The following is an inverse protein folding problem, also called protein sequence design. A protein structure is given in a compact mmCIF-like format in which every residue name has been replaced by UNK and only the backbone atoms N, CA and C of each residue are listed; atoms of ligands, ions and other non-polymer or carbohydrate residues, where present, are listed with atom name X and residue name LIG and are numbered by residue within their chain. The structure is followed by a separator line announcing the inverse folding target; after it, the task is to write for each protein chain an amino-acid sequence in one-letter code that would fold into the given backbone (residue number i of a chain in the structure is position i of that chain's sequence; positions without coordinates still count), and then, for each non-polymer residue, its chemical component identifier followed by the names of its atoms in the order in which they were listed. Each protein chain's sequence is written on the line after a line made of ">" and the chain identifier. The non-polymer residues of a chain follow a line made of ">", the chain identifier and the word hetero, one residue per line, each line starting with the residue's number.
data_IF_270208284830
#
_entry.id   IF_270208284830
#
_cell.length_a   1.000
_cell.length_b   1.000
_cell.length_c   1.000
_cell.angle_alpha   90.00
_cell.angle_beta   90.00
_cell.angle_gamma   90.00
#
_symmetry.space_group_name_H-M   'P 1'
#
loop_
_entity.id
_entity.type
_entity.pdbx_description
1 polymer ?
#
# COMPACT_ATOMS: atom_id res chain seq x y z
N UNK A 1 8.07 -8.24 -19.85
CA UNK A 1 7.00 -7.98 -18.91
C UNK A 1 7.11 -6.47 -18.16
N UNK A 2 8.01 -5.34 -18.44
CA UNK A 2 8.33 -3.92 -18.17
C UNK A 2 6.95 -3.36 -17.92
N UNK A 3 5.88 -3.43 -18.64
CA UNK A 3 4.47 -2.88 -18.62
C UNK A 3 3.98 -2.31 -17.29
N UNK A 4 3.99 -3.63 -16.60
CA UNK A 4 3.34 -3.52 -15.01
C UNK A 4 3.98 -3.00 -13.95
N UNK A 5 5.01 -3.31 -14.07
CA UNK A 5 5.87 -2.68 -13.17
C UNK A 5 6.05 -1.47 -12.61
N UNK A 6 5.48 -0.17 -13.00
CA UNK A 6 5.15 1.28 -12.27
C UNK A 6 3.49 0.66 -11.77
N UNK A 7 2.76 -0.11 -12.15
CA UNK A 7 1.26 -0.21 -11.41
C UNK A 7 1.76 -0.94 -9.24
N UNK A 8 2.90 -1.76 -9.26
CA UNK A 8 2.99 -2.27 -7.59
C UNK A 8 3.31 -0.53 -6.93
N UNK A 9 3.46 0.50 -7.16
CA UNK A 9 3.29 1.33 -6.88
C UNK A 9 5.05 1.89 -5.88
N UNK A 10 5.78 1.30 -6.20
CA UNK A 10 7.36 0.97 -5.47
C UNK A 10 8.60 1.40 -6.72
N UNK A 11 8.34 0.07 -8.23
CA UNK A 11 9.21 0.07 -8.41
C UNK A 11 8.93 0.65 -9.62
N UNK A 12 9.83 1.37 -11.00
CA UNK A 12 9.63 1.96 -11.87
C UNK A 12 8.72 2.96 -12.13
N UNK A 13 8.84 3.69 -10.80
CA UNK A 13 7.97 5.07 -11.03
C UNK A 13 9.36 6.35 -10.46
N UNK A 14 8.90 7.47 -10.66
CA UNK A 14 9.63 8.79 -10.33
C UNK A 14 9.31 9.50 -9.82
N UNK A 15 9.77 10.53 -9.23
CA UNK A 15 9.46 11.04 -8.03
C UNK A 15 8.13 11.56 -8.33
N UNK A 16 7.66 12.37 -9.16
CA UNK A 16 6.90 12.64 -9.64
C UNK A 16 5.56 11.76 -8.87
N UNK A 17 5.98 10.56 -9.89
CA UNK A 17 4.82 9.64 -9.63
C UNK A 17 4.41 9.01 -8.45
N UNK A 18 5.51 9.33 -7.78
CA UNK A 18 5.77 8.79 -6.13
C UNK A 18 4.73 9.91 -5.43
N UNK A 19 4.89 11.34 -5.42
CA UNK A 19 4.15 12.30 -5.42
C UNK A 19 2.37 12.11 -5.59
N UNK A 20 2.24 11.97 -6.75
CA UNK A 20 0.84 11.83 -7.57
C UNK A 20 -0.11 10.44 -6.86
N UNK A 21 0.90 9.26 -6.54
CA UNK A 21 0.84 8.20 -5.64
C UNK A 21 0.36 8.26 -4.45
N UNK A 22 0.77 8.91 -3.82
CA UNK A 22 0.68 9.59 -2.33
C UNK A 22 -0.81 10.69 -2.08
N UNK A 23 -0.97 11.30 -2.92
CA UNK A 23 -2.05 11.90 -2.70
C UNK A 23 -3.09 11.37 -3.43
N UNK A 24 -3.23 10.57 -4.41
CA UNK A 24 -4.04 9.37 -4.68
C UNK A 24 -4.75 8.64 -3.72
N UNK A 25 -3.47 8.00 -2.88
CA UNK A 25 -4.02 7.41 -1.52
C UNK A 25 -4.66 8.14 -0.45
N UNK A 26 -4.14 9.30 -0.54
CA UNK A 26 -4.61 10.31 0.50
C UNK A 26 -6.18 11.12 0.26
N UNK A 27 -6.24 11.31 -0.97
CA UNK A 27 -7.56 11.21 -1.38
C UNK A 27 -8.52 9.88 -1.69
N UNK A 28 -8.19 9.13 -1.85
CA UNK A 28 -9.56 7.47 -2.16
C UNK A 28 -9.46 7.31 -0.85
N UNK A 29 -8.48 7.39 0.53
CA UNK A 29 -9.10 6.91 1.73
C UNK A 29 -9.94 7.62 2.53
N UNK A 30 -10.41 9.07 1.94
CA UNK A 30 -11.25 9.64 2.33
C UNK A 30 -12.79 8.78 1.96
N UNK A 31 -12.84 7.85 1.02
CA UNK A 31 -14.03 7.56 0.68
C UNK A 31 -14.17 6.29 1.97
N UNK A 32 -13.33 5.36 2.84
CA UNK A 32 -13.53 4.52 3.32
C UNK A 32 -14.62 5.17 4.20
N UNK A 33 -15.52 4.63 4.40
CA UNK A 33 -16.46 4.62 5.75
C UNK A 33 -15.93 3.47 7.02
N UNK A 34 -14.95 4.04 7.63
CA UNK A 34 -14.40 3.31 9.15
C UNK A 34 -15.00 3.49 10.38
N UNK A 35 -15.10 3.27 10.57
CA UNK A 35 -15.87 3.38 12.00
C UNK A 35 -14.53 3.28 13.08
N UNK A 36 -15.17 3.92 14.38
CA UNK A 36 -13.70 4.15 15.46
C UNK A 36 -12.72 2.76 16.10
N UNK A 37 -14.49 1.94 16.33
CA UNK A 37 -14.04 0.52 17.23
C UNK A 37 -13.65 -0.72 16.39
N UNK A 38 -13.32 -0.78 14.94
CA UNK A 38 -13.22 -1.72 14.02
C UNK A 38 -11.76 -2.12 13.95
N UNK A 39 -11.37 -3.20 13.72
CA UNK A 39 -10.13 -3.54 13.71
C UNK A 39 -9.67 -3.69 12.02
N UNK A 40 -9.28 -3.39 11.62
CA UNK A 40 -8.80 -2.95 10.17
C UNK A 40 -7.78 -3.81 9.87
N UNK A 41 -7.84 -4.49 8.68
CA UNK A 41 -6.09 -5.47 8.29
C UNK A 41 -6.20 -4.95 6.68
N UNK A 42 -5.08 -4.42 6.23
CA UNK A 42 -5.23 -3.90 4.62
C UNK A 42 -4.28 -5.65 4.25
N UNK A 43 -4.83 -5.69 3.58
CA UNK A 43 -3.99 -6.90 2.62
C UNK A 43 -3.61 -6.75 1.19
N UNK A 44 -1.72 -6.74 0.93
CA UNK A 44 -1.76 -6.61 -0.26
C UNK A 44 -0.91 -7.69 -0.37
N UNK A 45 -0.60 -8.46 -1.45
CA UNK A 45 0.39 -9.87 -1.68
C UNK A 45 1.71 -9.48 -2.93
N UNK A 46 2.73 -9.98 -2.43
CA UNK A 46 3.95 -9.76 -2.85
C UNK A 46 4.70 -8.34 -3.10
N UNK A 47 4.48 -7.74 -4.71
CA UNK A 47 4.82 -6.74 -5.51
C UNK A 47 3.96 -5.54 -5.28
N UNK A 48 2.35 -6.27 -4.63
CA UNK A 48 1.65 -5.40 -4.85
C UNK A 48 1.05 -4.70 -3.04
N UNK A 49 2.17 -5.00 -2.23
CA UNK A 49 1.77 -4.93 -0.83
C UNK A 49 1.82 -3.59 -0.69
N UNK A 50 3.31 -2.77 -1.30
CA UNK A 50 3.47 -1.15 -0.82
C UNK A 50 1.52 -0.61 -1.05
N UNK A 51 1.06 -0.60 -2.02
CA UNK A 51 -0.44 0.05 -1.85
C UNK A 51 -0.96 0.17 -0.72
N UNK A 52 -1.68 -1.22 -0.78
CA UNK A 52 -1.96 -1.46 0.71
C UNK A 52 -1.83 -0.75 2.22
N UNK A 53 -0.27 -1.12 2.39
CA UNK A 53 0.48 -0.29 3.61
C UNK A 53 0.43 1.46 3.10
N UNK A 54 0.03 2.01 2.02
CA UNK A 54 0.11 3.32 1.79
C UNK A 54 -1.46 3.41 2.55
N UNK A 55 -2.37 2.93 2.37
CA UNK A 55 -3.61 3.39 2.62
C UNK A 55 -3.60 3.07 4.36
N UNK A 56 -3.07 1.92 4.94
CA UNK A 56 -2.98 1.78 6.34
C UNK A 56 -2.65 2.80 7.18
N UNK A 57 -1.42 3.93 5.93
CA UNK A 57 -0.99 4.73 7.41
C UNK A 57 -1.74 5.80 6.97
N UNK A 58 -2.72 6.19 6.02
CA UNK A 58 -3.94 7.03 6.24
C UNK A 58 -4.80 6.97 8.03
N UNK A 59 -4.70 5.45 8.31
CA UNK A 59 -5.63 5.20 9.24
C UNK A 59 -4.29 5.00 11.15
N UNK A 60 -3.38 5.51 10.69
CA UNK A 60 -2.47 4.89 11.50
C UNK A 60 -3.19 5.95 13.03
N UNK A 61 -3.77 6.35 13.27
CA UNK A 61 -4.68 6.30 14.38
C UNK A 61 -5.69 5.82 15.02
N UNK A 62 -5.84 4.75 13.81
CA UNK A 62 -7.13 3.78 14.53
C UNK A 62 -6.27 2.36 14.11
N UNK A 63 -6.82 0.75 15.46
CA UNK A 63 -6.11 -0.11 15.28
C UNK A 63 -6.51 -0.73 14.06
N UNK A 64 -5.29 -0.42 13.32
CA UNK A 64 -5.02 -0.90 11.93
C UNK A 64 -3.67 -2.17 12.01
N UNK A 65 -3.71 -3.28 11.06
CA UNK A 65 -2.77 -3.68 10.65
C UNK A 65 -2.74 -3.93 9.19
N UNK A 66 -1.49 -4.26 8.56
CA UNK A 66 -1.44 -4.42 7.13
C UNK A 66 -0.05 -5.59 7.11
N UNK A 67 -0.85 -6.51 5.81
CA UNK A 67 0.21 -7.66 5.95
C UNK A 67 1.44 -7.38 5.08
N UNK A 68 2.49 -7.92 5.91
CA UNK A 68 3.78 -7.73 4.96
C UNK A 68 5.04 -9.30 5.23
N UNK A 69 4.95 -9.31 3.77
CA UNK A 69 5.54 -10.78 3.76
C UNK A 69 6.90 -10.51 3.13
N UNK A 70 8.06 -11.15 3.22
CA UNK A 70 9.53 -11.38 2.28
C UNK A 70 9.29 -12.19 2.27
N UNK A 71 9.53 -12.43 0.70
CA UNK A 71 10.05 -13.68 0.48
C UNK A 71 11.80 -13.72 0.62
N UNK A 72 12.23 -15.07 1.39
CA UNK A 72 13.27 -14.48 1.37
C UNK A 72 13.83 -15.11 0.17
N UNK A 73 15.60 -15.16 -0.49
CA UNK A 73 15.68 -15.62 -1.10
C UNK A 73 15.88 -17.47 -0.78
N UNK A 74 15.48 -18.02 -2.07
CA UNK A 74 15.65 -19.53 -2.28
C UNK A 74 17.27 -19.07 -2.49
N UNK A 75 18.01 -19.61 -1.47
CA UNK A 75 19.44 -19.67 -2.17
C UNK A 75 19.55 -21.27 -2.02
N UNK A 76 19.44 -21.82 -3.37
CA UNK A 76 20.43 -23.52 -3.60
C UNK A 76 21.36 -22.69 -4.23
#
# INVERSE_FOLDING_TARGET
>A
NKKYLKYTGRFGINKEDQKNLLDTVKKESLKFSIDYDEKILFLGTEEFMYIPMLFAKQFEDKDVYYHSTTRSPIVE
#
